data_IF_550691423967
#
_entry.id   IF_550691423967
#
_cell.length_a   1.000
_cell.length_b   1.000
_cell.length_c   1.000
_cell.angle_alpha   90.00
_cell.angle_beta   90.00
_cell.angle_gamma   90.00
#
_symmetry.space_group_name_H-M   'P 1'
#
loop_
_entity.id
_entity.type
_entity.pdbx_description
1 polymer ?
#
# COMPACT_ATOMS: atom_id res chain seq x y z
N UNK A 1 49.93 -4.23 -0.69
CA UNK A 1 50.43 -3.71 0.28
C UNK A 1 48.92 -3.95 1.12
N UNK A 2 49.72 -5.11 2.30
CA UNK A 2 47.85 -4.63 3.57
C UNK A 2 48.06 -3.76 4.53
N UNK A 3 46.94 -2.98 5.22
CA UNK A 3 47.29 -1.80 5.77
C UNK A 3 46.14 -2.18 6.75
N UNK A 4 46.37 -2.82 7.86
CA UNK A 4 45.65 -2.80 8.94
C UNK A 4 45.52 -1.46 9.65
N UNK A 5 44.96 -1.29 10.71
CA UNK A 5 44.97 -0.25 11.85
C UNK A 5 44.01 -0.89 12.49
N UNK A 6 44.38 -1.08 13.51
CA UNK A 6 43.91 -2.01 15.06
C UNK A 6 44.24 -0.80 15.68
N UNK A 7 43.54 -0.08 16.99
CA UNK A 7 43.47 0.20 17.81
C UNK A 7 42.51 1.37 18.57
N UNK A 8 41.89 0.80 19.55
CA UNK A 8 41.86 1.40 20.66
C UNK A 8 41.28 0.58 22.01
N UNK A 9 42.10 0.63 23.04
CA UNK A 9 41.93 -0.40 24.39
C UNK A 9 41.10 0.39 25.56
N UNK A 10 40.00 -0.52 25.70
CA UNK A 10 39.50 -0.05 27.34
C UNK A 10 40.14 0.22 28.53
N UNK A 11 39.87 0.85 29.28
CA UNK A 11 40.29 1.27 30.32
C UNK A 11 39.75 1.11 31.38
N UNK A 12 39.61 0.31 32.90
CA UNK A 12 38.74 0.16 33.82
C UNK A 12 39.44 1.23 35.08
N UNK A 13 38.83 2.19 35.77
CA UNK A 13 39.20 2.36 37.28
C UNK A 13 38.71 1.74 37.88
N UNK A 14 39.52 0.70 39.48
CA UNK A 14 39.28 0.30 40.24
C UNK A 14 39.79 1.35 41.30
N UNK A 15 38.98 1.33 42.53
CA UNK A 15 39.27 1.63 44.29
C UNK A 15 38.24 2.70 44.46
N UNK A 16 37.90 2.20 45.88
CA UNK A 16 38.33 1.48 46.91
C UNK A 16 37.43 1.79 48.23
N UNK A 17 37.07 1.11 49.25
CA UNK A 17 35.66 0.96 50.04
C UNK A 17 36.09 2.13 51.27
N UNK A 18 35.16 2.45 51.66
CA UNK A 18 34.91 3.02 52.88
C UNK A 18 33.24 3.60 54.04
N UNK A 19 33.15 3.26 54.68
CA UNK A 19 31.99 2.79 55.66
C UNK A 19 32.01 3.52 56.24
N UNK A 20 31.15 4.14 56.63
CA UNK A 20 30.32 4.39 57.71
C UNK A 20 29.30 5.60 58.11
N UNK A 21 28.06 5.53 57.87
CA UNK A 21 26.60 5.83 58.37
C UNK A 21 26.53 7.63 59.23
N UNK A 22 26.04 8.35 58.64
CA UNK A 22 24.78 8.91 59.18
C UNK A 22 23.25 9.65 58.38
N UNK A 23 22.41 9.49 59.33
CA UNK A 23 21.49 10.69 59.06
C UNK A 23 20.12 10.26 57.74
N UNK A 24 19.24 9.90 57.79
CA UNK A 24 18.23 10.15 56.80
C UNK A 24 17.16 10.78 56.98
N UNK A 25 17.08 11.60 55.99
CA UNK A 25 16.16 12.73 55.91
C UNK A 25 15.59 12.28 54.43
N UNK A 26 14.13 12.48 54.24
CA UNK A 26 13.14 11.96 52.73
C UNK A 26 13.20 13.40 52.56
N UNK A 27 14.05 13.19 51.06
CA UNK A 27 13.96 13.38 50.12
C UNK A 27 12.45 13.34 49.08
N UNK A 28 11.70 14.92 49.19
CA UNK A 28 10.72 14.77 48.24
C UNK A 28 10.87 14.60 46.76
N UNK A 29 10.20 13.63 46.51
CA UNK A 29 10.00 13.35 44.95
C UNK A 29 9.43 14.23 44.22
N UNK A 30 10.33 15.28 43.45
CA UNK A 30 9.65 16.13 42.34
C UNK A 30 9.13 15.00 41.57
N UNK A 31 8.16 15.11 41.40
CA UNK A 31 7.34 14.76 40.20
C UNK A 31 7.66 15.24 39.02
N UNK A 32 8.67 14.64 37.95
CA UNK A 32 9.08 14.66 36.54
C UNK A 32 7.66 15.06 36.05
N UNK A 33 7.02 16.16 35.73
CA UNK A 33 5.78 16.75 34.94
C UNK A 33 6.59 15.89 33.42
N UNK A 34 5.92 15.09 32.86
CA UNK A 34 5.50 14.83 31.40
C UNK A 34 4.56 15.34 30.90
N UNK A 35 5.40 15.85 29.54
CA UNK A 35 4.61 16.89 29.30
C UNK A 35 3.47 16.32 28.81
N UNK A 36 2.43 17.00 28.53
CA UNK A 36 0.88 16.39 28.42
C UNK A 36 0.79 16.39 26.56
N UNK A 37 0.42 14.54 26.45
CA UNK A 37 0.17 14.26 25.50
C UNK A 37 -0.12 15.16 23.89
N UNK A 38 0.22 15.86 23.38
CA UNK A 38 -0.22 16.50 21.98
C UNK A 38 -1.55 16.34 22.18
N UNK A 39 -2.76 17.29 22.38
CA UNK A 39 -4.22 17.26 21.84
C UNK A 39 -4.24 15.85 20.77
N UNK A 40 -5.32 15.33 21.15
CA UNK A 40 -5.67 13.99 19.75
C UNK A 40 -6.19 15.14 18.96
N UNK A 41 -5.28 15.63 17.68
CA UNK A 41 -6.24 16.35 16.48
C UNK A 41 -6.86 15.54 15.96
N UNK A 42 -8.23 15.91 15.70
CA UNK A 42 -9.45 14.53 14.98
C UNK A 42 -8.59 14.80 13.75
N UNK A 43 -9.05 13.81 13.11
CA UNK A 43 -8.75 13.27 12.00
C UNK A 43 -9.19 14.31 11.33
N UNK A 44 -8.83 14.88 9.90
CA UNK A 44 -9.22 15.68 9.05
C UNK A 44 -9.82 15.17 7.79
N UNK A 45 -10.23 15.60 6.93
CA UNK A 45 -10.98 14.66 6.07
C UNK A 45 -10.32 13.82 4.80
N UNK A 46 -8.95 14.63 4.37
CA UNK A 46 -7.97 14.16 3.56
C UNK A 46 -6.73 13.04 4.75
N UNK A 47 -6.78 13.27 5.73
CA UNK A 47 -6.49 12.05 6.50
C UNK A 47 -6.53 10.85 6.03
N UNK A 48 -8.03 10.10 5.79
CA UNK A 48 -8.25 8.95 5.14
C UNK A 48 -7.48 8.52 4.22
N UNK A 49 -6.88 9.15 3.40
CA UNK A 49 -5.90 8.64 2.40
C UNK A 49 -4.91 7.85 3.08
N UNK A 50 -4.19 7.87 4.53
CA UNK A 50 -3.40 6.88 5.44
C UNK A 50 -4.09 5.89 5.44
N UNK A 51 -5.23 5.63 5.43
CA UNK A 51 -6.06 4.32 5.84
C UNK A 51 -5.83 3.46 4.12
N UNK A 52 -6.26 4.03 3.29
CA UNK A 52 -5.88 3.45 2.05
C UNK A 52 -4.70 3.38 1.57
N UNK A 53 -3.50 3.97 2.08
CA UNK A 53 -2.32 3.98 1.84
C UNK A 53 -1.93 2.62 2.20
N UNK A 54 -1.86 2.36 3.71
CA UNK A 54 -1.57 1.25 4.76
C UNK A 54 -2.43 0.11 3.88
N UNK A 55 -3.51 0.00 3.24
CA UNK A 55 -4.32 -0.83 2.51
C UNK A 55 -3.25 -1.08 0.96
N UNK A 56 -3.15 -0.45 0.30
CA UNK A 56 -2.17 -0.36 -0.50
C UNK A 56 -0.85 -1.30 -0.52
N UNK A 57 -0.12 -0.46 0.58
CA UNK A 57 1.23 -1.50 1.15
C UNK A 57 1.08 -2.74 1.44
N UNK A 58 -0.62 -3.28 2.12
CA UNK A 58 -0.47 -4.53 2.82
C UNK A 58 -0.54 -5.68 0.66
N UNK A 59 -1.72 -4.78 -0.86
CA UNK A 59 -1.34 -5.45 -1.36
C UNK A 59 -0.40 -5.35 -1.95
N UNK A 60 0.61 -5.09 -2.10
CA UNK A 60 1.85 -4.72 -2.81
C UNK A 60 2.59 -6.09 -2.33
N UNK A 61 2.69 -6.11 -0.85
CA UNK A 61 3.11 -7.30 0.16
C UNK A 61 2.75 -8.50 -0.02
N UNK A 62 1.56 -8.77 -0.62
CA UNK A 62 0.80 -9.76 -0.55
C UNK A 62 0.87 -10.65 -2.47
N UNK A 63 1.48 -9.23 -3.30
CA UNK A 63 1.91 -9.54 -4.67
C UNK A 63 3.31 -10.56 -4.50
N UNK A 64 4.33 -9.72 -4.03
CA UNK A 64 5.37 -10.21 -3.74
C UNK A 64 5.60 -11.70 -3.57
N UNK A 65 5.07 -11.53 -2.04
CA UNK A 65 5.17 -12.87 -1.66
C UNK A 65 4.51 -13.66 -1.98
N UNK A 66 3.32 -13.82 -2.98
CA UNK A 66 2.82 -15.06 -3.85
C UNK A 66 4.21 -14.90 -4.95
N UNK A 67 4.84 -14.40 -5.46
CA UNK A 67 5.72 -14.61 -6.30
C UNK A 67 6.64 -15.27 -5.90
N UNK A 68 7.34 -15.16 -4.57
CA UNK A 68 8.48 -15.55 -3.61
C UNK A 68 7.98 -17.50 -3.58
N UNK A 69 6.59 -17.24 -2.92
CA UNK A 69 6.39 -18.98 -2.97
C UNK A 69 6.09 -19.98 -4.15
N UNK A 70 5.58 -18.72 -5.57
CA UNK A 70 5.48 -19.83 -6.69
C UNK A 70 6.91 -19.57 -6.99
N UNK A 71 8.38 -19.11 -6.44
CA UNK A 71 9.13 -19.77 -7.48
C UNK A 71 10.04 -20.99 -6.13
N UNK A 72 9.24 -21.04 -4.81
CA UNK A 72 9.69 -22.01 -4.23
C UNK A 72 9.46 -23.21 -4.73
N UNK A 73 7.80 -23.30 -5.04
CA UNK A 73 6.99 -24.42 -5.33
C UNK A 73 7.55 -24.57 -6.61
N UNK A 74 8.25 -24.22 -7.47
CA UNK A 74 8.09 -24.12 -8.56
C UNK A 74 9.76 -25.22 -8.94
N UNK A 75 10.48 -24.55 -7.75
CA UNK A 75 11.88 -25.51 -7.50
C UNK A 75 11.83 -26.62 -6.68
N UNK A 76 10.71 -27.01 -5.76
CA UNK A 76 10.80 -27.82 -5.61
C UNK A 76 9.90 -29.38 -5.86
N UNK A 77 9.27 -28.64 -6.89
CA UNK A 77 8.00 -29.65 -7.39
C UNK A 77 8.17 -30.30 -8.77
N UNK A 78 8.23 -31.25 -9.04
CA UNK A 78 8.09 -32.20 -10.15
C UNK A 78 7.06 -33.08 -10.31
N UNK A 79 6.86 -33.19 -11.48
CA UNK A 79 5.79 -34.09 -12.02
C UNK A 79 4.26 -33.53 -12.50
N UNK A 80 3.06 -34.02 -12.52
CA UNK A 80 2.44 -33.45 -13.37
C UNK A 80 1.59 -32.68 -12.26
N UNK A 81 1.76 -33.12 -11.21
CA UNK A 81 0.53 -32.15 -9.46
C UNK A 81 1.58 -31.41 -9.40
N UNK A 82 2.52 -31.00 -9.57
CA UNK A 82 3.34 -30.25 -9.70
C UNK A 82 2.61 -29.16 -10.44
N UNK A 83 3.03 -29.59 -11.63
CA UNK A 83 2.65 -28.44 -12.66
C UNK A 83 1.10 -27.75 -12.76
N UNK A 84 -0.12 -28.44 -12.32
CA UNK A 84 -1.19 -28.37 -12.26
C UNK A 84 -0.84 -26.98 -11.00
N UNK A 85 -0.41 -27.27 -9.69
CA UNK A 85 -0.51 -25.99 -8.82
C UNK A 85 0.38 -24.65 -9.02
N UNK A 86 1.41 -25.36 -10.22
CA UNK A 86 1.93 -24.08 -10.41
C UNK A 86 1.21 -23.11 -11.55
N UNK A 87 0.72 -24.06 -12.04
CA UNK A 87 -0.47 -23.06 -12.98
C UNK A 87 -1.40 -22.70 -11.91
N UNK A 88 -2.36 -23.22 -10.95
CA UNK A 88 -3.12 -22.65 -10.47
C UNK A 88 -2.50 -21.26 -9.68
N UNK A 89 -1.39 -21.37 -9.24
CA UNK A 89 -0.91 -20.28 -8.56
C UNK A 89 -0.19 -19.20 -9.69
N UNK A 90 0.01 -19.59 -10.38
CA UNK A 90 -0.15 -18.48 -11.53
C UNK A 90 -1.31 -17.47 -11.81
N UNK A 91 -2.18 -18.67 -11.61
CA UNK A 91 -3.86 -17.42 -12.19
C UNK A 91 -4.05 -16.83 -10.78
N UNK A 92 -3.93 -17.35 -9.94
CA UNK A 92 -3.86 -16.79 -7.83
C UNK A 92 -2.90 -15.21 -8.61
N UNK A 93 -2.06 -15.39 -8.75
CA UNK A 93 -1.11 -14.57 -8.83
C UNK A 93 -1.23 -13.11 -10.22
N UNK A 94 -1.54 -13.98 -11.24
CA UNK A 94 -2.07 -13.02 -12.35
C UNK A 94 -3.38 -12.27 -11.70
N UNK A 95 -3.91 -12.66 -11.10
CA UNK A 95 -5.87 -11.96 -10.13
C UNK A 95 -5.40 -10.97 -9.64
N UNK A 96 -4.61 -11.48 -8.46
CA UNK A 96 -4.24 -10.52 -7.74
C UNK A 96 -3.27 -9.26 -7.87
N UNK A 97 -2.31 -9.53 -9.24
CA UNK A 97 -1.87 -8.48 -9.97
C UNK A 97 -3.04 -7.54 -10.60
N UNK A 98 -3.84 -8.02 -11.15
CA UNK A 98 -4.96 -7.06 -12.00
C UNK A 98 -5.81 -6.44 -11.02
N UNK A 99 -6.29 -6.82 -10.16
CA UNK A 99 -6.70 -6.29 -8.43
C UNK A 99 -5.73 -5.03 -7.92
N UNK A 100 -4.32 -5.35 -7.53
CA UNK A 100 -3.71 -4.43 -7.37
C UNK A 100 -3.25 -3.53 -8.20
N UNK A 101 -3.14 -3.45 -9.07
CA UNK A 101 -2.90 -3.06 -10.87
C UNK A 101 -3.93 -1.78 -10.68
N UNK A 102 -5.35 -2.31 -10.74
CA UNK A 102 -6.42 -1.46 -11.16
C UNK A 102 -6.40 -0.39 -9.44
N UNK A 103 -6.20 -1.11 -8.25
CA UNK A 103 -6.34 0.00 -7.34
C UNK A 103 -5.60 0.89 -7.10
N UNK A 104 -4.24 0.57 -7.63
CA UNK A 104 -2.91 1.69 -7.96
C UNK A 104 -3.00 2.77 -8.83
N UNK A 105 -3.72 2.24 -9.80
CA UNK A 105 -4.11 3.35 -11.02
C UNK A 105 -5.02 4.33 -10.48
N UNK A 106 -6.56 3.78 -10.08
CA UNK A 106 -7.34 4.47 -9.59
C UNK A 106 -6.83 5.44 -8.17
N UNK A 107 -6.10 5.24 -7.62
CA UNK A 107 -5.03 6.33 -6.82
C UNK A 107 -4.55 7.27 -7.63
N UNK A 108 -3.68 7.26 -8.49
CA UNK A 108 -2.32 7.72 -8.83
C UNK A 108 -2.85 8.62 -9.73
N UNK A 109 -3.76 8.16 -10.79
CA UNK A 109 -5.10 8.95 -11.59
C UNK A 109 -5.90 10.11 -10.52
N UNK A 110 -6.49 9.68 -9.22
CA UNK A 110 -7.23 10.63 -8.56
C UNK A 110 -6.03 11.75 -7.89
N UNK A 111 -4.70 11.38 -7.88
CA UNK A 111 -3.66 12.35 -7.54
C UNK A 111 -3.32 13.00 -8.08
N UNK A 112 -3.39 12.24 -9.72
CA UNK A 112 -2.54 13.60 -10.79
C UNK A 112 -3.61 14.62 -11.55
N UNK A 113 -4.76 13.79 -11.15
CA UNK A 113 -6.09 14.63 -11.90
C UNK A 113 -6.49 15.64 -11.06
N UNK A 114 -5.93 15.27 -9.67
CA UNK A 114 -7.60 16.11 -8.57
C UNK A 114 -6.72 16.80 -7.47
N UNK A 115 -5.78 16.01 -7.06
CA UNK A 115 -4.62 16.22 -5.39
C UNK A 115 -4.22 17.04 -5.91
N UNK A 116 -3.49 16.83 -6.60
CA UNK A 116 -1.95 17.91 -7.19
C UNK A 116 -2.32 19.04 -8.00
N UNK A 117 -3.22 18.72 -8.87
CA UNK A 117 -3.97 20.39 -9.21
C UNK A 117 -5.01 21.48 -8.04
N UNK A 118 -5.14 20.81 -7.05
CA UNK A 118 -5.42 21.17 -6.15
C UNK A 118 -4.20 21.66 -4.62
N UNK A 119 -3.13 21.28 -4.82
CA UNK A 119 -2.18 21.26 -3.96
C UNK A 119 -1.38 22.72 -5.28
N UNK A 120 -0.74 22.43 -6.19
CA UNK A 120 -0.72 23.67 -6.65
C UNK A 120 -1.47 24.55 -7.04
N UNK A 121 -2.69 24.82 -6.52
CA UNK A 121 -3.44 25.63 -7.14
C UNK A 121 -3.46 27.12 -5.66
N UNK A 122 -2.78 26.84 -4.70
CA UNK A 122 -2.34 27.37 -3.58
C UNK A 122 -0.74 28.31 -3.58
N UNK A 123 -1.43 29.42 -3.57
CA UNK A 123 -0.23 30.69 -3.81
C UNK A 123 1.14 29.79 -3.49
N UNK A 124 0.90 29.82 -2.25
CA UNK A 124 2.41 29.03 -1.46
C UNK A 124 3.21 27.54 -1.61
N UNK A 125 2.27 26.65 -2.80
CA UNK A 125 3.03 25.27 -2.95
C UNK A 125 3.08 25.29 -4.66
N UNK A 126 3.79 25.68 -5.05
CA UNK A 126 4.13 25.42 -6.44
C UNK A 126 5.29 24.42 -6.79
N UNK A 127 5.43 23.52 -7.76
CA UNK A 127 6.16 22.60 -8.26
C UNK A 127 6.15 21.72 -6.94
N UNK A 128 5.71 21.47 -6.34
CA UNK A 128 5.55 20.38 -4.78
C UNK A 128 4.88 18.90 -5.42
N UNK A 129 4.18 18.63 -6.61
CA UNK A 129 3.83 17.51 -6.85
C UNK A 129 4.67 16.62 -8.00
N UNK A 130 5.12 17.44 -8.99
CA UNK A 130 5.32 17.10 -9.92
C UNK A 130 6.40 15.78 -10.37
N UNK A 131 7.59 15.44 -9.17
CA UNK A 131 8.62 14.48 -8.84
C UNK A 131 7.56 13.32 -8.56
N UNK A 132 5.90 13.43 -8.12
CA UNK A 132 5.45 12.11 -7.33
C UNK A 132 4.95 11.74 -8.79
N UNK A 133 4.51 12.63 -10.16
CA UNK A 133 4.03 12.10 -11.19
C UNK A 133 4.68 11.40 -11.59
N UNK A 134 6.45 12.07 -11.74
CA UNK A 134 7.26 11.50 -12.49
C UNK A 134 7.43 9.83 -11.88
N UNK A 135 7.41 9.79 -10.19
CA UNK A 135 7.50 7.90 -9.77
C UNK A 135 5.90 7.65 -10.31
N UNK A 136 4.61 7.96 -10.57
CA UNK A 136 3.73 6.98 -11.10
C UNK A 136 3.89 6.99 -12.26
N UNK A 137 4.79 7.93 -13.30
CA UNK A 137 5.15 7.28 -14.94
C UNK A 137 6.14 5.99 -14.26
N UNK A 138 6.84 5.81 -14.10
CA UNK A 138 7.91 5.23 -13.39
C UNK A 138 7.47 3.51 -13.08
N UNK A 139 6.29 3.99 -11.82
CA UNK A 139 5.89 2.57 -11.28
C UNK A 139 4.63 2.11 -12.23
N UNK A 140 4.22 2.82 -12.86
CA UNK A 140 3.36 2.29 -14.04
C UNK A 140 3.87 1.44 -15.10
N UNK A 141 5.25 1.90 -15.43
CA UNK A 141 6.14 1.25 -16.45
C UNK A 141 6.50 -0.26 -15.56
N UNK A 142 6.57 -0.52 -14.87
CA UNK A 142 7.26 -1.60 -14.17
C UNK A 142 6.23 -2.63 -13.63
N UNK A 143 4.21 -1.67 -13.55
CA UNK A 143 3.45 -2.76 -13.38
C UNK A 143 2.84 -3.20 -14.97
N UNK A 144 3.25 -2.84 -16.55
CA UNK A 144 3.35 -2.87 -17.35
C UNK A 144 4.33 -4.34 -17.66
N UNK A 145 5.44 -4.01 -17.60
CA UNK A 145 6.05 -5.02 -17.26
C UNK A 145 6.14 -6.39 -16.98
N UNK A 146 5.24 -6.16 -15.45
CA UNK A 146 4.46 -7.72 -14.71
C UNK A 146 4.08 -8.04 -15.56
N UNK A 147 2.75 -7.08 -15.88
CA UNK A 147 1.59 -7.57 -16.66
C UNK A 147 2.17 -8.12 -17.90
N UNK A 148 2.69 -8.09 -18.65
CA UNK A 148 3.82 -8.60 -20.02
C UNK A 148 4.72 -10.17 -19.60
N UNK A 149 5.11 -10.24 -18.28
CA UNK A 149 5.83 -11.36 -17.73
C UNK A 149 4.89 -12.03 -17.59
N UNK A 150 3.63 -12.06 -16.73
CA UNK A 150 2.71 -12.69 -16.43
C UNK A 150 1.55 -13.16 -17.63
N UNK A 151 1.57 -12.70 -18.38
CA UNK A 151 1.08 -13.09 -19.66
C UNK A 151 2.05 -14.16 -20.48
N UNK A 152 3.21 -13.54 -20.33
CA UNK A 152 3.95 -14.73 -21.42
C UNK A 152 4.16 -16.41 -20.46
N UNK A 153 4.14 -15.66 -19.22
CA UNK A 153 3.66 -17.14 -18.31
C UNK A 153 3.01 -17.94 -18.07
N UNK A 154 1.37 -17.81 -18.00
CA UNK A 154 0.18 -17.92 -18.64
C UNK A 154 0.13 -18.96 -19.74
N UNK A 155 0.43 -18.00 -21.33
CA UNK A 155 0.53 -18.89 -22.04
C UNK A 155 1.40 -20.00 -22.71
N UNK A 156 2.64 -19.88 -21.86
CA UNK A 156 3.70 -21.09 -21.81
C UNK A 156 2.90 -21.98 -20.89
N UNK A 157 2.51 -21.57 -19.65
CA UNK A 157 1.65 -22.95 -19.20
C UNK A 157 0.84 -23.90 -19.33
N UNK A 158 0.14 -23.17 -20.73
CA UNK A 158 -1.55 -23.86 -21.24
C UNK A 158 -0.89 -24.61 -22.47
N UNK A 159 0.55 -24.39 -22.81
CA UNK A 159 1.24 -24.94 -24.18
C UNK A 159 1.47 -26.40 -23.60
N UNK A 160 0.58 -27.58 -24.59
CA UNK A 160 1.73 -28.89 -24.73
C UNK A 160 3.01 -28.78 -24.92
N UNK A 161 3.22 -28.05 -25.70
CA UNK A 161 4.90 -28.82 -26.14
C UNK A 161 5.94 -27.63 -24.91
N UNK A 162 5.26 -26.96 -23.67
CA UNK A 162 5.85 -26.79 -22.46
C UNK A 162 6.14 -28.01 -21.69
N UNK A 163 5.80 -29.05 -21.92
CA UNK A 163 5.76 -30.30 -20.81
C UNK A 163 7.08 -31.01 -20.87
N UNK A 164 8.04 -30.65 -21.67
CA UNK A 164 9.38 -31.82 -21.92
C UNK A 164 10.81 -31.03 -22.60
N UNK A 165 11.51 -30.72 -21.42
CA UNK A 165 13.20 -30.71 -22.16
C UNK A 165 13.18 -28.98 -21.20
N UNK A 166 13.87 -28.19 -22.08
CA UNK A 166 14.87 -26.97 -21.78
C UNK A 166 13.85 -25.46 -21.16
N UNK A 167 12.56 -25.97 -21.57
CA UNK A 167 11.36 -25.22 -20.88
C UNK A 167 11.20 -24.71 -19.54
N UNK A 168 11.88 -25.67 -18.83
CA UNK A 168 11.41 -25.62 -17.15
C UNK A 168 12.97 -24.86 -16.72
N UNK A 169 13.74 -24.73 -17.18
CA UNK A 169 14.47 -23.78 -17.02
C UNK A 169 14.46 -22.15 -17.35
N UNK A 170 13.99 -21.98 -18.44
CA UNK A 170 12.95 -20.82 -19.07
C UNK A 170 12.16 -20.67 -18.61
N UNK A 171 11.26 -20.80 -18.02
CA UNK A 171 10.30 -20.81 -16.83
C UNK A 171 10.78 -20.21 -15.72
N UNK A 172 11.76 -20.65 -15.08
CA UNK A 172 12.57 -20.89 -13.46
C UNK A 172 12.97 -19.23 -14.12
N UNK A 173 13.58 -19.02 -15.00
CA UNK A 173 14.22 -17.33 -15.26
C UNK A 173 13.19 -16.28 -15.33
N UNK A 174 11.82 -17.15 -16.22
CA UNK A 174 10.51 -15.94 -16.01
C UNK A 174 10.53 -15.68 -14.66
N UNK A 175 9.94 -17.00 -14.07
CA UNK A 175 9.58 -16.69 -12.59
C UNK A 175 10.67 -15.66 -11.42
N UNK A 176 11.72 -16.05 -11.63
CA UNK A 176 12.81 -15.20 -10.70
C UNK A 176 13.06 -13.82 -11.27
N UNK A 177 12.94 -13.50 -12.66
CA UNK A 177 12.41 -11.99 -13.43
C UNK A 177 11.57 -11.60 -12.61
N UNK A 178 10.13 -12.66 -12.85
CA UNK A 178 8.58 -11.88 -12.12
C UNK A 178 9.14 -11.62 -10.39
N UNK A 179 9.50 -12.59 -9.73
CA UNK A 179 9.75 -12.59 -8.28
C UNK A 179 10.70 -10.99 -8.26
N UNK A 180 11.35 -10.68 -8.89
CA UNK A 180 12.58 -9.53 -9.06
C UNK A 180 11.79 -8.37 -9.39
N UNK A 181 11.00 -8.03 -10.25
CA UNK A 181 9.82 -6.77 -10.40
C UNK A 181 8.84 -6.71 -9.23
N UNK A 182 8.74 -7.70 -8.92
CA UNK A 182 7.61 -7.37 -8.06
C UNK A 182 7.88 -6.86 -6.63
N UNK A 183 9.00 -7.32 -6.33
CA UNK A 183 10.27 -6.92 -5.20
C UNK A 183 10.25 -5.36 -5.72
N UNK A 184 10.65 -4.84 -6.78
CA UNK A 184 11.05 -3.88 -7.49
C UNK A 184 9.89 -2.65 -6.95
N UNK A 185 8.74 -3.21 -7.93
CA UNK A 185 7.62 -2.33 -7.86
C UNK A 185 6.89 -2.12 -6.03
N UNK A 186 7.52 -3.35 -4.99
CA UNK A 186 7.24 -3.65 -3.62
C UNK A 186 7.98 -1.96 -3.10
N UNK A 187 9.36 -2.14 -3.21
CA UNK A 187 10.44 -1.23 -2.73
C UNK A 187 10.05 0.43 -3.16
N UNK A 188 9.65 0.72 -4.36
CA UNK A 188 8.95 1.51 -5.33
C UNK A 188 8.40 2.74 -5.06
N UNK A 189 6.87 1.63 -4.57
CA UNK A 189 5.60 2.44 -4.02
C UNK A 189 5.93 2.09 -2.85
N UNK A 190 6.18 1.35 -2.29
CA UNK A 190 6.91 2.01 -0.52
C UNK A 190 7.82 3.29 0.04
N UNK A 191 8.70 3.62 -0.84
CA UNK A 191 9.58 4.76 -1.14
C UNK A 191 8.30 6.02 -1.39
N UNK A 192 7.36 5.94 -2.79
CA UNK A 192 6.95 6.48 -2.73
C UNK A 192 5.94 7.33 -1.63
N UNK A 193 4.81 6.30 -1.64
CA UNK A 193 4.17 6.14 -0.50
C UNK A 193 4.46 7.17 0.99
N UNK A 194 5.85 6.63 1.37
CA UNK A 194 6.06 7.08 2.63
C UNK A 194 6.57 8.39 2.25
N UNK A 195 7.33 9.34 1.26
CA UNK A 195 7.03 10.66 0.79
C UNK A 195 6.59 11.30 0.72
N UNK A 196 5.13 10.79 0.34
CA UNK A 196 3.73 11.44 0.23
C UNK A 196 3.57 11.58 1.70
N UNK A 197 3.21 10.84 2.34
CA UNK A 197 2.51 10.31 3.84
C UNK A 197 3.31 11.64 4.69
N UNK A 198 4.52 11.64 4.38
CA UNK A 198 5.72 12.89 5.06
C UNK A 198 5.18 14.42 4.30
N UNK A 199 5.64 14.49 3.17
CA UNK A 199 5.56 15.75 2.44
C UNK A 199 4.73 16.37 1.87
N UNK A 200 3.31 15.47 1.33
CA UNK A 200 1.86 16.29 0.33
C UNK A 200 1.20 16.16 1.67
N UNK A 201 0.96 15.06 2.10
CA UNK A 201 -0.50 15.17 3.42
C UNK A 201 -0.72 15.98 4.24
N UNK A 202 1.05 16.69 5.01
CA UNK A 202 0.90 17.41 5.73
C UNK A 202 0.52 19.32 5.50
N UNK A 203 0.31 19.33 4.02
CA UNK A 203 0.34 20.29 3.42
C UNK A 203 -1.06 20.49 3.53
N UNK A 204 -1.82 19.69 3.32
CA UNK A 204 -3.49 19.70 3.92
C UNK A 204 -3.90 20.14 4.71
N UNK A 205 -3.47 20.17 5.78
CA UNK A 205 -3.26 20.96 7.34
C UNK A 205 -3.05 22.23 7.31
N UNK A 206 -2.22 22.33 6.64
CA UNK A 206 -1.60 23.74 6.38
C UNK A 206 -2.52 24.80 5.70
N UNK A 207 -2.47 24.29 4.55
CA UNK A 207 -3.42 25.05 3.38
C UNK A 207 -4.30 25.06 3.11
N UNK A 208 -5.16 23.95 3.59
CA UNK A 208 -6.48 24.01 3.40
C UNK A 208 -7.06 23.92 4.57
N UNK A 209 -8.13 24.42 4.38
CA UNK A 209 -9.42 24.55 5.67
C UNK A 209 -10.16 22.89 5.07
N UNK A 210 -11.15 22.69 6.56
CA UNK A 210 -11.58 21.30 6.29
C UNK A 210 -12.76 21.06 4.96
N UNK A 211 -13.15 22.16 4.89
CA UNK A 211 -14.58 22.55 3.58
C UNK A 211 -13.50 22.55 2.27
N UNK A 212 -12.52 23.28 2.13
CA UNK A 212 -11.68 22.46 0.78
C UNK A 212 -11.36 21.11 0.95
N UNK A 213 -10.54 20.20 1.65
CA UNK A 213 -10.16 19.04 1.89
C UNK A 213 -11.43 18.18 1.00
N UNK A 214 -13.16 18.49 2.23
CA UNK A 214 -14.14 17.93 1.88
C UNK A 214 -14.30 18.27 0.16
N UNK A 215 -14.04 19.07 -0.33
CA UNK A 215 -14.02 19.40 -1.92
C UNK A 215 -13.38 18.69 -2.48
N UNK A 216 -12.01 18.40 -2.04
CA UNK A 216 -11.33 17.47 -3.05
C UNK A 216 -11.63 16.10 -2.75
N UNK A 217 -11.92 15.40 -1.76
CA UNK A 217 -12.46 14.19 -1.53
C UNK A 217 -13.53 13.93 -2.33
N UNK A 218 -14.55 15.05 -2.30
CA UNK A 218 -15.98 15.07 -3.15
C UNK A 218 -15.77 14.63 -4.27
N UNK A 219 -14.93 15.21 -5.00
CA UNK A 219 -14.30 15.20 -6.28
C UNK A 219 -13.66 13.68 -6.86
N UNK A 220 -12.96 13.25 -5.76
CA UNK A 220 -12.35 12.09 -5.69
C UNK A 220 -13.48 11.36 -6.01
N UNK A 221 -14.49 10.81 -4.87
CA UNK A 221 -15.59 10.21 -5.07
C UNK A 221 -16.61 10.68 -6.33
N UNK A 222 -16.67 11.58 -6.76
CA UNK A 222 -17.12 12.31 -7.96
C UNK A 222 -17.51 11.63 -8.92
N UNK A 223 -15.61 11.27 -9.33
CA UNK A 223 -15.00 10.89 -10.34
C UNK A 223 -15.08 9.66 -10.41
N UNK A 224 -14.62 8.37 -9.54
CA UNK A 224 -14.67 7.12 -9.36
C UNK A 224 -15.64 6.54 -9.82
N UNK A 225 -15.97 5.37 -10.35
CA UNK A 225 -16.89 4.90 -11.02
C UNK A 225 -17.42 3.85 -9.20
N UNK A 226 -18.55 3.51 -9.59
CA UNK A 226 -19.67 2.86 -8.28
C UNK A 226 -18.78 1.28 -8.40
N UNK A 227 -18.03 0.78 -9.53
CA UNK A 227 -16.80 -0.73 -9.28
C UNK A 227 -15.69 -0.38 -8.82
N UNK A 228 -15.15 0.79 -9.00
CA UNK A 228 -14.06 1.16 -8.55
C UNK A 228 -14.40 1.16 -6.68
N UNK A 229 -15.45 2.43 -6.16
CA UNK A 229 -15.46 2.33 -5.17
C UNK A 229 -15.98 0.94 -4.22
N UNK A 230 -16.76 0.13 -4.79
CA UNK A 230 -17.27 -1.12 -4.35
C UNK A 230 -16.03 -2.31 -4.17
N UNK A 231 -14.77 -1.67 -5.27
CA UNK A 231 -13.47 -2.89 -4.47
C UNK A 231 -12.51 -1.84 -3.50
N UNK A 232 -12.44 -0.61 -3.65
CA UNK A 232 -11.54 0.15 -3.06
C UNK A 232 -12.05 0.03 -0.75
N UNK A 233 -13.70 0.58 -1.25
CA UNK A 233 -14.03 -0.04 0.44
C UNK A 233 -13.69 -1.02 1.09
N UNK A 234 -13.65 -2.31 0.95
CA UNK A 234 -13.66 -3.07 0.95
C UNK A 234 -12.20 -3.37 1.69
N UNK A 235 -10.87 -2.81 0.73
CA UNK A 235 -9.71 -2.92 1.13
C UNK A 235 -9.80 -1.68 2.63
N UNK A 236 -10.62 -0.75 2.46
CA UNK A 236 -9.82 0.44 3.82
C UNK A 236 -10.21 -0.44 4.59
N UNK A 237 -12.17 -0.69 4.57
CA UNK A 237 -12.38 -1.63 5.66
C UNK A 237 -11.74 -2.91 6.63
N UNK A 238 -10.62 -3.01 5.82
CA UNK A 238 -9.81 -4.55 6.30
C UNK A 238 -8.49 -3.74 7.20
N UNK A 239 -8.07 -2.46 6.45
CA UNK A 239 -7.30 -2.20 7.45
C UNK A 239 -7.75 -0.73 8.27
N UNK A 240 -8.54 -1.30 8.65
CA UNK A 240 -9.26 -0.03 9.83
C UNK A 240 -10.31 -0.34 10.71
N UNK A 241 -9.93 0.13 11.49
CA UNK A 241 -10.75 -0.36 13.04
C UNK A 241 -11.94 0.44 13.06
N UNK A 242 -12.95 -0.20 14.35
CA UNK A 242 -14.30 0.41 13.86
C UNK A 242 -14.53 1.51 14.17
N UNK A 243 -13.80 2.48 15.19
CA UNK A 243 -13.79 3.68 15.03
C UNK A 243 -12.71 4.57 13.80
N UNK A 244 -12.14 3.98 13.03
CA UNK A 244 -11.73 4.82 12.37
C UNK A 244 -12.50 4.55 10.94
N UNK A 245 -13.34 3.35 10.77
CA UNK A 245 -14.26 3.37 10.07
C UNK A 245 -15.35 4.31 10.43
N UNK A 246 -15.83 4.54 11.17
CA UNK A 246 -16.87 5.74 11.67
C UNK A 246 -16.57 7.14 11.06
N UNK A 247 -15.32 7.16 11.82
CA UNK A 247 -14.72 8.23 11.08
C UNK A 247 -14.95 8.80 9.92
N UNK A 248 -14.38 7.70 8.91
CA UNK A 248 -14.41 8.09 7.68
C UNK A 248 -15.72 7.80 7.04
N UNK A 249 -16.52 7.23 7.59
CA UNK A 249 -18.64 7.18 7.57
C UNK A 249 -18.87 8.90 7.15
N UNK A 250 -18.57 9.12 8.48
CA UNK A 250 -18.86 10.45 8.90
C UNK A 250 -17.87 11.60 8.09
N UNK A 251 -17.03 11.58 7.83
CA UNK A 251 -16.34 12.47 6.36
C UNK A 251 -16.58 12.24 4.94
N UNK A 252 -16.66 10.88 4.80
CA UNK A 252 -16.90 11.00 3.51
C UNK A 252 -19.21 11.30 3.37
N UNK A 253 -19.24 11.07 4.33
CA UNK A 253 -21.08 11.55 3.85
C UNK A 253 -21.38 13.35 4.06
N UNK A 254 -20.21 13.84 4.93
CA UNK A 254 -20.23 14.94 4.87
C UNK A 254 -19.75 15.75 3.70
N UNK A 255 -18.68 14.93 2.64
CA UNK A 255 -18.49 15.92 1.73
C UNK A 255 -18.83 15.06 0.18
N UNK A 256 -20.17 13.86 0.41
CA UNK A 256 -21.00 13.67 -0.40
C UNK A 256 -22.75 14.59 -0.05
N UNK A 257 -22.96 14.91 1.07
CA UNK A 257 -24.25 15.69 1.58
C UNK A 257 -25.14 15.84 0.28
N UNK A 258 -24.30 16.21 -1.09
CA UNK A 258 -25.50 17.03 -1.93
C UNK A 258 -25.56 15.48 -2.87
N UNK A 259 -25.54 14.39 -2.53
CA UNK A 259 -25.37 13.37 -3.70
C UNK A 259 -26.55 12.24 -2.99
N UNK A 260 -26.80 11.11 -3.67
CA UNK A 260 -27.43 10.06 -3.80
C UNK A 260 -26.79 8.69 -2.69
N UNK A 261 -24.94 9.44 -3.07
CA UNK A 261 -23.94 8.19 -2.53
C UNK A 261 -23.74 8.02 -1.22
N UNK A 262 -24.38 9.20 -0.04
CA UNK A 262 -24.56 8.93 1.15
C UNK A 262 -25.58 7.61 1.81
N UNK A 263 -26.26 7.29 1.39
CA UNK A 263 -27.34 6.68 1.29
C UNK A 263 -26.57 4.86 1.04
N UNK A 264 -26.08 5.03 -0.37
CA UNK A 264 -25.19 3.99 -0.44
C UNK A 264 -24.15 3.59 0.33
N UNK A 265 -23.63 4.42 1.00
CA UNK A 265 -22.05 4.30 1.49
C UNK A 265 -22.49 3.69 3.33
N UNK A 266 -23.85 4.50 3.23
CA UNK A 266 -24.50 3.95 5.14
C UNK A 266 -24.46 2.32 5.09
N UNK A 267 -24.85 1.89 4.10
CA UNK A 267 -24.98 0.47 3.72
C UNK A 267 -24.07 -0.76 3.76
N UNK A 268 -23.29 0.12 3.55
CA UNK A 268 -21.66 -0.89 3.61
C UNK A 268 -21.07 -0.79 4.81
N UNK A 269 -20.94 -0.05 5.89
CA UNK A 269 -20.14 0.08 6.85
C UNK A 269 -21.25 -0.60 7.85
N UNK A 270 -22.26 -0.88 7.76
CA UNK A 270 -23.19 -1.76 8.56
C UNK A 270 -22.47 -3.09 8.91
N UNK A 271 -22.48 -3.65 9.92
CA UNK A 271 -21.90 -5.14 10.42
C UNK A 271 -22.71 -5.89 9.29
N UNK A 272 -22.32 -7.37 9.08
CA UNK A 272 -22.88 -7.75 7.75
C UNK A 272 -24.13 -8.52 9.39
N UNK A 273 -25.10 -8.19 8.96
CA UNK A 273 -26.27 -9.43 9.14
C UNK A 273 -25.50 -10.67 9.26
N UNK A 274 -24.92 -11.76 9.80
CA UNK A 274 -25.01 -12.74 10.01
C UNK A 274 -26.22 -13.79 9.55
N UNK A 275 -26.08 -14.39 8.09
CA UNK A 275 -26.90 -15.29 7.58
C UNK A 275 -26.47 -15.26 5.96
N UNK A 276 -25.58 -14.32 5.36
CA UNK A 276 -25.83 -14.84 4.03
C UNK A 276 -24.31 -15.44 3.45
N UNK A 277 -24.35 -16.64 3.14
CA UNK A 277 -22.98 -17.10 2.41
C UNK A 277 -22.35 -15.99 1.39
N UNK A 278 -20.64 -15.82 1.57
CA UNK A 278 -20.10 -15.57 0.70
C UNK A 278 -20.60 -16.05 -1.17
N UNK A 279 -21.12 -15.03 -1.46
CA UNK A 279 -21.51 -15.54 -3.08
C UNK A 279 -20.32 -14.95 -3.30
N UNK A 280 -19.42 -15.60 -4.41
CA UNK A 280 -18.36 -15.74 -5.38
C UNK A 280 -17.95 -14.30 -5.63
N UNK A 281 -16.77 -13.72 -5.74
CA UNK A 281 -15.48 -13.12 -6.08
C UNK A 281 -15.90 -11.98 -6.96
N UNK A 282 -15.73 -11.17 -7.01
CA UNK A 282 -16.75 -10.66 -8.22
C UNK A 282 -15.24 -10.62 -9.61
N UNK A 283 -16.44 -11.41 -10.59
CA UNK A 283 -15.29 -11.97 -11.78
C UNK A 283 -14.85 -10.26 -12.20
N UNK A 284 -13.67 -9.86 -12.22
CA UNK A 284 -13.38 -9.00 -13.33
C UNK A 284 -13.55 -8.94 -14.43
N UNK A 285 -14.16 -8.36 -15.12
CA UNK A 285 -13.69 -8.31 -16.51
C UNK A 285 -12.44 -7.98 -16.91
N UNK A 286 -11.77 -8.56 -18.29
CA UNK A 286 -10.53 -8.89 -18.28
C UNK A 286 -10.62 -7.42 -19.10
N UNK A 287 -9.33 -6.35 -18.47
CA UNK A 287 -9.28 -4.96 -19.71
C UNK A 287 -8.35 -5.80 -20.72
N UNK A 288 -9.90 -5.11 -21.63
CA UNK A 288 -9.91 -5.24 -22.96
C UNK A 288 -8.48 -4.82 -23.53
N UNK A 289 -8.02 -5.70 -24.97
CA UNK A 289 -6.83 -5.09 -25.65
C UNK A 289 -6.68 -3.62 -25.58
N UNK A 290 -7.48 -2.93 -25.99
CA UNK A 290 -7.97 -1.35 -26.31
C UNK A 290 -7.47 -0.46 -25.00
N UNK A 291 -6.78 -0.98 -23.84
CA UNK A 291 -6.99 -0.35 -22.55
C UNK A 291 -5.23 -0.42 -22.42
N UNK A 292 -4.56 -1.07 -23.13
CA UNK A 292 -2.96 -0.96 -23.34
C UNK A 292 -2.29 -0.22 -24.24
N UNK A 293 -3.16 0.82 -24.82
CA UNK A 293 -2.66 1.80 -26.28
C UNK A 293 -3.32 3.10 -25.68
N UNK A 294 -2.86 3.61 -24.79
CA UNK A 294 -2.46 5.13 -25.03
C UNK A 294 -1.31 5.63 -23.39
#
# INVERSE_FOLDING_TARGET
>A
GSEAISGLTIRAPQGGLGVRSTGSTPRSRTSVEVPPHPPFQPMQPIDHIFQFHRALRREVYKLETLSQNLMEIHSEAEGEEADVRVAAMVEELHTRFQFLWGIYRTHSDAEDEIVFPALESKDALHNVSHSYTLDHQTEEELFRDIANVITALRSNIKSEAYQHGPARVDQWRQLSHLSGMCTAVRVCLMKHLASEDKELWPLFNRYFTVAEQEQVIGRIIGRSSADVLQVMLPLIKSETTPQEQEDMLNSISQATRNTNFTRWLTSWFKPDQAGGTPSSTPRYAPLGPDDLAT
#
